data_IF_189241840873
#
_entry.id   IF_189241840873
#
_cell.length_a   1.000
_cell.length_b   1.000
_cell.length_c   1.000
_cell.angle_alpha   90.00
_cell.angle_beta   90.00
_cell.angle_gamma   90.00
#
_symmetry.space_group_name_H-M   'P 1'
#
loop_
_entity.id
_entity.type
_entity.pdbx_description
1 polymer ?
#
# COMPACT_ATOMS: atom_id res chain seq x y z
N UNK A 1 -4.42 21.01 20.91
CA UNK A 1 -3.16 20.04 20.59
C UNK A 1 -2.72 21.08 19.12
N UNK A 2 -1.21 21.21 19.35
CA UNK A 2 -0.85 22.14 18.26
C UNK A 2 -0.68 21.76 16.75
N UNK A 3 -1.80 22.62 15.81
CA UNK A 3 -1.20 22.24 14.59
C UNK A 3 -0.73 23.66 14.02
N UNK A 4 0.05 24.25 14.89
CA UNK A 4 0.77 25.59 14.74
C UNK A 4 2.41 25.13 13.87
N UNK A 5 2.53 23.87 13.79
CA UNK A 5 4.27 23.58 13.38
C UNK A 5 3.49 22.71 12.48
N UNK A 6 2.43 22.22 11.81
CA UNK A 6 2.49 20.63 11.30
C UNK A 6 3.02 21.62 9.61
N UNK A 7 3.74 20.36 8.89
CA UNK A 7 4.35 20.46 7.42
C UNK A 7 2.96 20.84 6.20
N UNK A 8 2.80 21.94 5.77
CA UNK A 8 1.68 22.03 5.17
C UNK A 8 1.76 20.49 4.11
N UNK A 9 2.88 19.99 3.87
CA UNK A 9 2.47 18.34 2.79
C UNK A 9 1.89 17.50 3.73
N UNK A 10 1.68 17.33 4.88
CA UNK A 10 1.23 16.38 6.12
C UNK A 10 -0.31 16.87 6.44
N UNK A 11 -0.55 18.60 6.44
CA UNK A 11 -2.21 18.55 6.68
C UNK A 11 -2.43 18.43 5.26
N UNK A 12 -2.31 18.40 4.58
CA UNK A 12 -2.59 17.65 3.52
C UNK A 12 -2.89 16.31 3.18
N UNK A 13 -1.87 15.76 3.40
CA UNK A 13 -2.69 14.58 3.48
C UNK A 13 -3.24 13.81 4.46
N UNK A 14 -3.40 14.40 6.00
CA UNK A 14 -4.34 14.19 6.60
C UNK A 14 -5.95 14.46 6.48
N UNK A 15 -6.16 15.78 5.50
CA UNK A 15 -7.20 15.87 4.98
C UNK A 15 -7.89 14.79 3.71
N UNK A 16 -6.62 14.44 2.92
CA UNK A 16 -7.17 12.89 2.59
C UNK A 16 -7.32 11.73 3.02
N UNK A 17 -6.70 11.35 3.80
CA UNK A 17 -6.58 10.49 4.40
C UNK A 17 -8.38 10.53 5.48
N UNK A 18 -8.88 11.76 6.10
CA UNK A 18 -10.09 11.94 6.86
C UNK A 18 -10.96 11.76 5.66
N UNK A 19 -10.73 12.24 3.91
CA UNK A 19 -11.63 11.59 3.15
C UNK A 19 -12.23 10.39 3.25
N UNK A 20 -13.63 10.13 3.50
CA UNK A 20 -14.14 8.45 3.49
C UNK A 20 -14.34 8.09 1.86
N UNK A 21 -14.35 8.88 1.01
CA UNK A 21 -14.27 8.88 -0.42
C UNK A 21 -13.17 8.54 -1.40
N UNK A 22 -11.81 8.95 -0.50
CA UNK A 22 -10.63 9.30 -1.03
C UNK A 22 -10.08 7.71 -0.35
N UNK A 23 -10.21 6.85 -1.76
CA UNK A 23 -9.84 5.32 -1.87
C UNK A 23 -7.79 5.13 -1.97
N UNK A 24 -7.13 6.00 -2.46
CA UNK A 24 -6.07 6.45 -2.42
C UNK A 24 -5.88 5.97 -3.82
N UNK A 25 -4.69 6.52 -3.91
CA UNK A 25 -4.09 5.78 -5.85
C UNK A 25 -4.36 4.88 -5.59
N UNK A 26 -4.75 4.52 -7.30
CA UNK A 26 -4.98 3.18 -7.93
C UNK A 26 -4.17 2.68 -8.53
N UNK A 27 -4.38 1.41 -8.01
CA UNK A 27 -3.29 0.34 -8.48
C UNK A 27 -2.64 0.37 -10.03
N UNK A 28 -1.17 0.12 -9.96
CA UNK A 28 -0.66 0.46 -11.56
C UNK A 28 -0.37 -1.13 -11.93
N UNK A 29 -0.37 -1.23 -13.21
CA UNK A 29 -0.07 -2.22 -14.13
C UNK A 29 1.27 -3.39 -13.41
N UNK A 30 2.13 -2.40 -12.56
CA UNK A 30 3.35 -2.89 -11.87
C UNK A 30 2.96 -3.51 -10.91
N UNK A 31 1.98 -3.01 -9.69
CA UNK A 31 1.27 -3.52 -8.67
C UNK A 31 0.23 -4.88 -8.38
N UNK A 32 -0.27 -5.10 -9.75
CA UNK A 32 -0.87 -6.14 -10.02
C UNK A 32 0.45 -7.47 -10.54
N UNK A 33 1.78 -7.21 -10.95
CA UNK A 33 2.26 -8.38 -11.04
C UNK A 33 3.34 -8.42 -9.34
N UNK A 34 3.61 -7.38 -8.78
CA UNK A 34 4.21 -7.39 -7.36
C UNK A 34 2.83 -8.41 -6.94
N UNK A 35 1.98 -8.02 -6.90
CA UNK A 35 0.73 -8.65 -6.06
C UNK A 35 0.31 -10.06 -6.55
N UNK A 36 0.66 -10.58 -7.86
CA UNK A 36 0.56 -11.63 -7.94
C UNK A 36 1.89 -12.44 -7.57
N UNK A 37 2.94 -12.20 -7.96
CA UNK A 37 4.02 -12.54 -7.29
C UNK A 37 4.68 -12.96 -5.83
N UNK A 38 3.94 -11.92 -5.28
CA UNK A 38 4.11 -12.28 -3.64
C UNK A 38 2.78 -13.02 -2.93
N UNK A 39 1.70 -12.74 -3.69
CA UNK A 39 0.54 -13.58 -3.38
C UNK A 39 0.36 -14.96 -3.54
N UNK A 40 0.97 -15.22 -4.55
CA UNK A 40 0.83 -16.19 -5.26
C UNK A 40 1.91 -17.34 -5.30
N UNK A 41 2.91 -16.22 -6.11
CA UNK A 41 3.99 -17.64 -7.03
C UNK A 41 4.77 -17.47 -5.85
N UNK A 42 5.60 -16.53 -4.85
CA UNK A 42 6.52 -16.81 -3.58
C UNK A 42 6.20 -18.19 -3.04
N UNK A 43 4.85 -17.74 -2.39
CA UNK A 43 4.47 -18.80 -1.39
C UNK A 43 4.19 -20.15 -2.17
N UNK A 44 3.94 -19.98 -3.46
CA UNK A 44 3.89 -21.85 -4.17
C UNK A 44 5.32 -22.03 -3.82
N UNK A 45 6.13 -21.88 -4.52
CA UNK A 45 7.85 -21.47 -4.37
C UNK A 45 8.10 -22.29 -2.77
N UNK A 46 7.79 -21.45 -1.95
CA UNK A 46 8.34 -21.94 -0.59
C UNK A 46 7.45 -22.91 0.30
N UNK A 47 6.11 -23.20 -0.70
CA UNK A 47 5.58 -24.77 -0.28
C UNK A 47 6.24 -25.73 -1.02
N UNK A 48 6.56 -25.80 -2.00
CA UNK A 48 7.44 -27.10 -2.74
C UNK A 48 8.66 -27.20 -2.77
N UNK A 49 9.45 -25.94 -2.32
CA UNK A 49 11.17 -26.14 -1.52
C UNK A 49 11.15 -26.30 -0.25
N UNK A 50 10.04 -25.91 0.86
CA UNK A 50 10.07 -26.20 2.42
C UNK A 50 9.22 -27.84 2.64
N UNK A 51 8.80 -28.72 1.81
CA UNK A 51 8.47 -29.68 1.62
C UNK A 51 9.15 -30.83 0.53
N UNK A 52 10.51 -30.16 -0.01
CA UNK A 52 11.43 -31.66 -0.83
C UNK A 52 12.57 -31.31 0.09
#
# INVERSE_FOLDING_TARGET
MGEEQLDPELVKRIKLVENPDYEGDPLTGMDYVLLFLVGLIIPAILMIWGWS
#
